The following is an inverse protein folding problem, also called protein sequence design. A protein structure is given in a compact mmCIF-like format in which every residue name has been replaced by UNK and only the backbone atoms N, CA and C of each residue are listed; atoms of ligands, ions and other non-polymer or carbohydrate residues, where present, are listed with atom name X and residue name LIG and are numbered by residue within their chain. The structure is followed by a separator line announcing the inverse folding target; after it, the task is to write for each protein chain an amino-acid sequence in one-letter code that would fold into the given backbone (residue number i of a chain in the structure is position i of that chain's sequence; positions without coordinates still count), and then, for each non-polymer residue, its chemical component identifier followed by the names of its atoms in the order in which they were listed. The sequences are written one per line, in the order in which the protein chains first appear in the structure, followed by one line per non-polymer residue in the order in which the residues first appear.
data_IF_963952309410
#
_entry.id   IF_963952309410
#
_cell.length_a   1.000
_cell.length_b   1.000
_cell.length_c   1.000
_cell.angle_alpha   90.00
_cell.angle_beta   90.00
_cell.angle_gamma   90.00
#
_symmetry.space_group_name_H-M   'P 1'
#
loop_
_entity.id
_entity.type
_entity.pdbx_description
1 polymer ?
#
# COMPACT_ATOMS: atom_id res chain seq x y z
N UNK A 1 -0.02 -18.02 6.71
CA UNK A 1 -0.52 -18.39 8.83
C UNK A 1 0.28 -17.48 9.53
N UNK A 2 -0.51 -16.88 10.18
CA UNK A 2 -0.14 -16.19 11.96
C UNK A 2 0.47 -17.30 12.57
N UNK A 3 0.26 -18.42 12.66
CA UNK A 3 0.60 -19.00 13.56
C UNK A 3 2.61 -19.37 12.77
N UNK A 4 2.58 -19.55 11.98
CA UNK A 4 4.00 -19.36 11.02
C UNK A 4 4.50 -18.35 11.51
N UNK A 5 4.01 -17.23 11.69
CA UNK A 5 4.75 -15.90 11.72
C UNK A 5 4.86 -15.81 13.07
N UNK A 6 4.52 -16.03 14.20
CA UNK A 6 4.93 -16.27 15.44
C UNK A 6 5.70 -16.95 15.96
N UNK A 7 5.75 -18.31 15.34
CA UNK A 7 6.13 -19.42 15.42
C UNK A 7 8.05 -19.15 15.10
N UNK A 8 7.73 -18.99 13.80
CA UNK A 8 9.45 -17.88 13.09
C UNK A 8 9.82 -17.00 14.41
N UNK A 9 9.08 -15.50 14.52
CA UNK A 9 9.46 -14.75 15.48
C UNK A 9 10.01 -15.09 17.02
N UNK A 10 9.16 -16.07 17.10
CA UNK A 10 9.45 -16.85 18.86
C UNK A 10 11.07 -16.96 18.47
N UNK A 11 11.29 -18.12 17.34
CA UNK A 11 12.67 -19.14 17.40
C UNK A 11 13.22 -17.89 17.23
N UNK A 12 12.98 -17.09 16.04
CA UNK A 12 14.48 -16.07 15.80
C UNK A 12 15.06 -15.33 16.99
N UNK A 13 13.99 -14.67 18.23
CA UNK A 13 14.52 -14.40 19.23
C UNK A 13 14.63 -15.29 19.98
N UNK A 14 14.74 -16.38 20.49
CA UNK A 14 15.46 -17.72 20.80
C UNK A 14 16.98 -17.34 20.50
N UNK A 15 17.13 -17.72 19.50
CA UNK A 15 17.93 -18.09 18.90
C UNK A 15 19.18 -17.01 18.72
N UNK A 16 18.78 -15.83 18.60
CA UNK A 16 19.21 -14.26 19.08
C UNK A 16 19.66 -14.31 20.20
N UNK A 17 19.02 -14.41 21.11
CA UNK A 17 19.20 -14.30 22.57
C UNK A 17 20.45 -15.05 23.15
N UNK A 18 20.01 -16.71 22.40
CA UNK A 18 21.26 -17.98 22.77
C UNK A 18 22.32 -17.20 22.29
N UNK A 19 22.96 -16.99 21.34
CA UNK A 19 23.89 -16.07 20.73
C UNK A 19 24.15 -14.05 20.81
N UNK A 20 23.60 -14.01 22.02
CA UNK A 20 23.92 -12.67 22.72
C UNK A 20 23.32 -11.66 21.33
N UNK A 21 22.72 -11.88 20.52
CA UNK A 21 21.96 -10.71 19.88
C UNK A 21 20.70 -10.11 20.03
N UNK A 22 20.09 -11.07 21.46
CA UNK A 22 19.24 -10.41 21.45
C UNK A 22 18.36 -8.88 21.21
N UNK A 23 19.32 -7.87 21.63
CA UNK A 23 19.16 -6.28 21.28
C UNK A 23 18.76 -6.09 19.94
N UNK A 24 19.71 -6.54 19.25
CA UNK A 24 19.64 -6.43 17.83
C UNK A 24 18.44 -6.77 17.17
N UNK A 25 18.02 -8.14 17.51
CA UNK A 25 16.61 -8.78 17.01
C UNK A 25 15.62 -7.96 17.47
N UNK A 26 15.25 -7.10 18.66
CA UNK A 26 14.28 -6.44 19.12
C UNK A 26 14.53 -5.29 18.17
N UNK A 27 15.37 -4.44 17.86
CA UNK A 27 15.62 -2.83 17.70
C UNK A 27 15.39 -3.12 15.91
N UNK A 28 15.96 -4.67 15.41
CA UNK A 28 15.98 -4.51 13.88
C UNK A 28 14.43 -5.29 13.32
N UNK A 29 14.41 -6.16 14.05
CA UNK A 29 12.53 -7.03 13.63
C UNK A 29 11.61 -6.43 14.49
N UNK A 30 11.76 -6.31 15.63
CA UNK A 30 10.03 -6.07 16.62
C UNK A 30 9.73 -4.91 16.68
N UNK A 31 10.81 -3.92 16.59
CA UNK A 31 10.80 -2.32 16.52
C UNK A 31 10.19 -1.84 15.30
N UNK A 32 10.53 -2.21 14.38
CA UNK A 32 10.05 -1.90 13.17
C UNK A 32 8.84 -2.56 12.39
N UNK A 33 8.58 -3.76 12.97
CA UNK A 33 7.22 -4.54 13.24
C UNK A 33 6.13 -3.64 14.00
N UNK A 34 6.73 -3.25 15.12
CA UNK A 34 5.96 -2.87 15.79
C UNK A 34 4.98 -1.37 15.32
N UNK A 35 6.19 -0.41 15.02
CA UNK A 35 6.11 0.90 14.43
C UNK A 35 5.91 1.27 12.97
N UNK A 36 7.10 0.84 12.18
CA UNK A 36 7.22 0.87 10.96
C UNK A 36 6.18 0.78 9.86
N UNK A 37 5.90 -0.72 10.18
CA UNK A 37 5.04 -1.26 9.35
C UNK A 37 3.58 -1.29 9.34
N UNK A 38 3.30 -1.02 10.50
CA UNK A 38 1.66 -0.75 10.27
C UNK A 38 1.19 1.03 10.11
N UNK A 39 2.71 1.86 10.51
CA UNK A 39 2.13 3.41 10.04
C UNK A 39 2.06 3.14 7.86
N UNK A 40 3.18 2.26 7.57
CA UNK A 40 3.00 1.75 6.11
C UNK A 40 1.77 1.10 5.33
N UNK A 41 1.40 0.15 6.17
CA UNK A 41 0.47 -0.37 5.84
C UNK A 41 -1.19 0.41 5.86
N UNK A 42 -1.18 1.65 7.09
CA UNK A 42 -2.13 2.39 7.30
C UNK A 42 -2.43 3.37 6.08
N UNK A 43 -0.91 4.79 5.81
CA UNK A 43 -0.83 4.92 4.79
C UNK A 43 -0.97 4.54 3.40
N UNK A 44 -0.83 3.43 2.81
CA UNK A 44 -1.23 2.44 1.95
C UNK A 44 -2.69 2.48 1.77
N UNK A 45 -3.16 2.14 2.86
CA UNK A 45 -4.62 1.78 2.98
C UNK A 45 -5.21 2.85 2.84
N UNK A 46 -5.17 3.87 3.35
CA UNK A 46 -5.68 5.28 2.71
C UNK A 46 -5.64 6.02 1.70
N UNK A 47 -4.46 5.20 0.73
CA UNK A 47 -4.00 5.57 -0.52
C UNK A 47 -4.61 4.81 -1.08
N UNK A 48 -5.18 3.93 -0.80
CA UNK A 48 -6.24 2.88 -1.85
C UNK A 48 -7.58 3.01 -1.54
N UNK A 49 -8.07 3.90 -0.45
CA UNK A 49 -9.57 3.81 -0.01
C UNK A 49 -10.22 4.60 0.88
N UNK A 50 -9.03 5.81 0.85
CA UNK A 50 -9.42 6.80 1.55
C UNK A 50 -9.71 8.03 0.53
N UNK A 51 -10.71 8.74 1.03
CA UNK A 51 -11.33 9.88 0.94
C UNK A 51 -11.38 9.74 -0.60
N UNK A 52 -12.05 8.61 -1.57
CA UNK A 52 -12.78 8.23 -2.62
C UNK A 52 -13.69 8.83 -3.25
N UNK A 53 -13.80 8.91 -4.36
CA UNK A 53 -15.03 9.48 -5.18
C UNK A 53 -16.20 9.16 -5.15
N UNK A 54 -16.55 7.98 -4.73
CA UNK A 54 -17.70 7.21 -4.66
C UNK A 54 -17.33 5.63 -4.28
N UNK A 55 -18.35 5.73 -3.02
CA UNK A 55 -18.78 4.02 -2.61
C UNK A 55 -19.57 3.36 -3.12
N UNK A 56 -19.84 3.71 -4.03
CA UNK A 56 -21.20 2.65 -4.35
C UNK A 56 -21.04 2.12 -5.70
N UNK A 57 -19.74 2.87 -6.02
CA UNK A 57 -19.30 2.37 -7.70
C UNK A 57 -18.03 1.90 -7.68
N UNK A 58 -17.90 -0.08 -8.24
CA UNK A 58 -16.17 -0.41 -8.19
C UNK A 58 -15.28 0.38 -8.47
N UNK A 59 -15.79 1.48 -9.43
CA UNK A 59 -14.78 2.58 -10.05
C UNK A 59 -14.32 3.48 -9.03
N UNK A 60 -15.27 3.79 -8.18
CA UNK A 60 -14.91 4.84 -7.40
C UNK A 60 -14.61 4.60 -6.25
N UNK A 61 -14.61 3.26 -5.69
CA UNK A 61 -14.38 2.66 -4.46
C UNK A 61 -13.18 2.35 -3.68
N UNK A 62 -11.98 2.31 -4.53
CA UNK A 62 -10.66 2.00 -4.53
C UNK A 62 -10.13 2.87 -5.96
N UNK A 63 -9.02 2.82 -5.07
CA UNK A 63 -7.51 3.79 -6.09
C UNK A 63 -6.70 3.11 -6.74
N UNK A 64 -6.29 3.72 -7.97
CA UNK A 64 -5.27 3.58 -8.31
C UNK A 64 -4.12 4.85 -8.37
N UNK A 65 -3.11 4.54 -7.60
CA UNK A 65 -2.13 5.53 -7.65
C UNK A 65 -0.87 4.89 -8.63
N UNK A 66 -0.84 6.53 -9.62
CA UNK A 66 0.02 6.14 -10.54
C UNK A 66 1.46 7.31 -9.72
N UNK A 67 2.68 6.33 -9.35
CA UNK A 67 3.88 7.02 -8.58
C UNK A 67 5.23 6.25 -9.00
N UNK A 68 5.99 7.11 -8.94
CA UNK A 68 7.22 6.83 -9.61
C UNK A 68 7.71 5.78 -8.83
N UNK A 69 9.09 4.89 -9.56
CA UNK A 69 9.49 3.32 -9.22
C UNK A 69 9.77 3.00 -7.79
N UNK A 70 10.56 4.14 -7.24
CA UNK A 70 11.06 4.13 -6.10
C UNK A 70 9.89 4.05 -4.77
N UNK A 71 9.02 5.08 -5.09
CA UNK A 71 7.87 4.51 -4.54
C UNK A 71 7.09 3.58 -4.14
N UNK A 72 6.99 3.12 -5.62
CA UNK A 72 6.29 1.94 -5.44
C UNK A 72 6.82 0.93 -4.65
N UNK A 73 8.07 0.87 -4.98
CA UNK A 73 8.89 -0.12 -4.04
C UNK A 73 8.75 -0.08 -2.73
N UNK A 74 8.41 1.06 -2.07
CA UNK A 74 8.48 1.72 -0.44
C UNK A 74 7.16 1.19 -0.52
N UNK A 75 6.38 1.96 -0.95
CA UNK A 75 4.59 1.73 -0.33
C UNK A 75 3.53 1.25 -1.26
N UNK A 76 4.42 0.58 -2.48
CA UNK A 76 3.42 -0.42 -3.37
C UNK A 76 3.85 -1.47 -4.01
N UNK A 77 4.76 -1.97 -3.37
CA UNK A 77 5.48 -3.48 -3.62
C UNK A 77 4.66 -4.58 -4.81
N UNK A 78 5.06 -5.18 -5.08
CA UNK A 78 3.98 -5.69 -6.35
C UNK A 78 2.73 -5.15 -7.08
N UNK A 79 3.00 -4.24 -7.36
CA UNK A 79 2.21 -3.37 -8.66
C UNK A 79 0.46 -3.06 -7.22
N UNK A 80 0.43 -3.02 -6.26
CA UNK A 80 -0.70 -2.74 -5.26
C UNK A 80 -0.84 -1.54 -5.47
N UNK A 81 -0.26 -0.53 -6.07
CA UNK A 81 -0.73 0.68 -6.48
C UNK A 81 -1.37 0.57 -7.52
N UNK A 82 -2.03 -0.03 -8.50
CA UNK A 82 -3.17 -0.28 -9.44
C UNK A 82 -4.29 -1.11 -8.22
N UNK A 83 -4.52 -0.41 -7.34
CA UNK A 83 -5.31 -1.00 -6.22
C UNK A 83 -6.83 -1.64 -7.31
N UNK A 84 -7.47 -0.11 -7.83
CA UNK A 84 -8.62 -0.36 -8.62
C UNK A 84 -8.92 -1.24 -9.52
N UNK A 85 -7.56 -1.61 -10.54
CA UNK A 85 -7.62 -3.06 -11.37
C UNK A 85 -7.99 -4.51 -10.50
N UNK A 86 -6.93 -4.48 -9.23
CA UNK A 86 -7.22 -5.49 -8.55
C UNK A 86 -8.07 -5.98 -7.66
N UNK A 87 -9.39 -4.67 -8.06
CA UNK A 87 -10.39 -5.15 -7.07
C UNK A 87 -11.13 -5.27 -8.43
N UNK A 88 -11.74 -4.96 -9.64
CA UNK A 88 -12.00 -4.75 -10.85
C UNK A 88 -11.76 -6.50 -11.14
N UNK A 89 -10.76 -6.79 -11.56
CA UNK A 89 -10.32 -8.11 -11.94
C UNK A 89 -9.07 -8.49 -10.74
N UNK A 90 -9.97 -9.41 -9.79
CA UNK A 90 -9.00 -9.68 -8.23
C UNK A 90 -8.12 -10.90 -9.00
N UNK A 91 -8.73 -11.85 -10.20
CA UNK A 91 -7.61 -13.12 -10.79
C UNK A 91 -6.61 -13.13 -11.97
N UNK A 92 -6.77 -11.49 -11.96
CA UNK A 92 -5.22 -10.99 -12.95
C UNK A 92 -4.21 -10.76 -11.51
N UNK A 93 -3.30 -11.57 -12.02
CA UNK A 93 -2.20 -11.80 -10.90
C UNK A 93 -1.01 -10.06 -10.94
N UNK A 94 -0.61 -9.77 -10.02
CA UNK A 94 -0.11 -8.68 -10.06
C UNK A 94 1.09 -8.13 -10.69
N UNK A 95 1.90 -8.90 -11.17
CA UNK A 95 2.68 -8.30 -12.75
C UNK A 95 1.74 -8.05 -14.01
N UNK A 96 0.83 -8.70 -13.95
CA UNK A 96 -0.18 -7.88 -15.49
C UNK A 96 -1.05 -6.85 -15.04
N UNK A 97 -1.16 -6.41 -13.55
CA UNK A 97 -1.76 -5.36 -13.36
C UNK A 97 -1.38 -3.91 -13.82
N UNK A 98 0.01 -3.81 -14.58
CA UNK A 98 -0.14 -2.86 -15.26
C UNK A 98 -0.34 -2.44 -16.62
N UNK A 99 -0.43 -4.07 -17.33
CA UNK A 99 -0.69 -4.36 -18.43
C UNK A 99 -2.56 -4.13 -18.84
N UNK A 100 -3.62 -4.58 -17.26
CA UNK A 100 -4.92 -4.75 -17.21
C UNK A 100 -4.91 -2.95 -17.24
N UNK A 101 -4.22 -1.96 -16.32
CA UNK A 101 -4.74 -1.01 -16.50
C UNK A 101 -4.41 -0.05 -17.65
N UNK A 102 -3.53 -0.32 -18.42
CA UNK A 102 -3.33 0.26 -19.77
C UNK A 102 -4.31 -0.07 -21.05
N UNK A 103 -4.69 -1.64 -20.84
CA UNK A 103 -5.92 -2.06 -21.49
C UNK A 103 -7.35 -1.45 -21.19
N UNK A 104 -7.66 -0.89 -20.08
CA UNK A 104 -8.79 -0.15 -19.42
C UNK A 104 -8.76 1.15 -19.82
N UNK A 105 -7.45 1.90 -19.60
CA UNK A 105 -7.26 3.40 -20.01
C UNK A 105 -7.75 3.29 -21.45
N UNK A 106 -7.59 2.33 -22.39
CA UNK A 106 -8.00 2.33 -24.03
C UNK A 106 -8.96 2.00 -24.55
N UNK A 107 -9.74 1.38 -23.43
CA UNK A 107 -10.86 1.50 -23.62
C UNK A 107 -11.39 2.20 -22.95
N UNK A 108 -11.28 3.48 -22.69
CA UNK A 108 -12.20 4.43 -21.66
C UNK A 108 -12.93 3.91 -20.40
N UNK A 109 -12.57 3.17 -20.03
CA UNK A 109 -13.08 2.70 -18.51
C UNK A 109 -12.52 3.42 -17.39
N UNK A 110 -11.43 3.67 -17.53
CA UNK A 110 -10.70 4.73 -16.68
C UNK A 110 -11.02 6.14 -16.39
N UNK A 111 -12.08 6.49 -17.91
CA UNK A 111 -12.59 8.24 -17.50
C UNK A 111 -12.90 8.21 -16.29
N UNK A 112 -13.57 7.74 -15.76
CA UNK A 112 -14.28 8.19 -14.56
C UNK A 112 -14.52 7.42 -13.06
N UNK A 113 -13.10 6.85 -13.58
CA UNK A 113 -12.41 5.88 -12.18
C UNK A 113 -11.69 6.77 -11.29
N UNK A 114 -11.58 5.92 -10.33
CA UNK A 114 -10.43 6.70 -8.81
C UNK A 114 -9.37 6.16 -9.17
N UNK A 115 -8.58 7.19 -10.12
CA UNK A 115 -6.97 7.16 -10.59
C UNK A 115 -6.25 8.61 -10.26
N UNK A 116 -5.34 8.49 -9.96
CA UNK A 116 -4.87 9.37 -9.13
C UNK A 116 -3.39 9.65 -9.32
N UNK A 117 -2.82 10.78 -9.02
CA UNK A 117 -1.34 10.43 -9.27
C UNK A 117 -0.76 10.99 -7.38
N UNK A 118 0.12 10.05 -6.81
CA UNK A 118 0.41 10.14 -5.50
C UNK A 118 0.61 11.15 -4.90
N UNK A 119 1.06 12.19 -5.45
CA UNK A 119 1.10 13.24 -4.78
C UNK A 119 -0.11 14.04 -4.55
N UNK A 120 -1.18 14.01 -5.60
CA UNK A 120 -2.78 14.52 -5.36
C UNK A 120 -3.37 13.46 -4.30
N UNK A 121 -3.29 12.13 -4.07
CA UNK A 121 -3.55 11.28 -3.03
C UNK A 121 -2.92 12.26 -1.33
N UNK A 122 -1.71 11.86 -1.83
CA UNK A 122 -1.05 12.62 -0.46
C UNK A 122 -1.35 13.74 0.13
N UNK A 123 -2.02 14.73 -1.09
CA UNK A 123 -2.40 16.09 -0.57
C UNK A 123 -3.41 16.33 -0.10
N UNK A 124 -4.46 15.00 0.15
CA UNK A 124 -5.76 14.63 0.71
C UNK A 124 -5.67 14.85 2.14
N UNK A 125 -4.75 13.76 2.58
CA UNK A 125 -4.57 13.83 4.41
C UNK A 125 -3.72 15.43 4.95
N UNK A 126 -3.53 15.78 4.46
CA UNK A 126 -3.09 17.50 5.01
C UNK A 126 -4.34 18.38 4.74
N UNK A 127 -4.71 19.13 5.69
CA UNK A 127 -5.10 20.40 5.38
C UNK A 127 -4.85 21.30 5.20
N UNK A 128 -4.92 22.40 3.80
CA UNK A 128 -4.87 23.23 3.51
C UNK A 128 -3.83 23.97 4.06
N UNK A 129 -2.75 24.95 3.76
CA UNK A 129 -2.27 25.96 4.44
C UNK A 129 -3.26 26.87 4.47
N UNK A 130 -3.04 27.38 5.54
CA UNK A 130 -3.60 29.33 6.16
C UNK A 130 -3.13 30.05 4.54
N UNK A 131 -4.62 30.44 4.36
CA UNK A 131 -4.42 31.82 3.41
C UNK A 131 -3.75 32.77 4.36
N UNK A 132 -2.36 33.16 3.68
CA UNK A 132 -2.53 34.36 4.80
C UNK A 132 -3.13 35.94 3.71
N UNK A 133 -3.81 36.22 4.47
CA UNK A 133 -4.35 37.40 4.12
C UNK A 133 -3.57 38.99 4.22
#
# INVERSE_FOLDING_TARGET
DRYLVAGFHLTALTAALAIGHGLEYLLLWVLPLATIVPALLRLRAVCEHGAVIDFTSPLGAARTNLSPIWLQWLLFPHHVNYHLEHHIYPAIPHYNLPSCHREMAELGVLDNAEVRTIKKTLGLLFADPPTTN
#
